data_IF_983044968242
#
_entry.id   IF_983044968242
#
_cell.length_a   1.000
_cell.length_b   1.000
_cell.length_c   1.000
_cell.angle_alpha   90.00
_cell.angle_beta   90.00
_cell.angle_gamma   90.00
#
_symmetry.space_group_name_H-M   'P 1'
#
loop_
_entity.id
_entity.type
_entity.pdbx_description
1 polymer ?
#
# COMPACT_ATOMS: atom_id res chain seq x y z
N UNK A 1 -28.81 -6.63 32.12
CA UNK A 1 -28.11 -6.06 30.88
C UNK A 1 -27.22 -7.10 29.62
N UNK A 2 -27.20 -7.57 28.67
CA UNK A 2 -27.13 -8.74 28.13
C UNK A 2 -25.35 -8.60 27.62
N UNK A 3 -25.00 -9.73 27.40
CA UNK A 3 -22.99 -9.85 27.48
C UNK A 3 -22.84 -8.76 26.32
N UNK A 4 -23.46 -8.26 24.87
CA UNK A 4 -23.40 -7.87 23.95
C UNK A 4 -23.89 -6.31 23.40
N UNK A 5 -24.44 -6.20 24.61
CA UNK A 5 -24.96 -4.50 24.92
C UNK A 5 -23.73 -3.20 23.65
N UNK A 6 -22.95 -3.78 23.95
CA UNK A 6 -22.29 -2.59 23.04
C UNK A 6 -21.84 -3.03 21.63
N UNK A 7 -22.30 -4.28 20.84
CA UNK A 7 -22.30 -4.87 19.24
C UNK A 7 -22.12 -3.38 18.50
N UNK A 8 -23.36 -2.59 18.62
CA UNK A 8 -23.94 -1.71 17.70
C UNK A 8 -23.26 -0.71 17.80
N UNK A 9 -22.17 -0.28 18.57
CA UNK A 9 -21.23 0.52 18.47
C UNK A 9 -19.76 0.50 18.48
N UNK A 10 -19.57 -1.24 18.38
CA UNK A 10 -18.03 -1.62 17.74
C UNK A 10 -17.85 -1.73 16.25
N UNK A 11 -16.95 -1.25 16.50
CA UNK A 11 -16.50 -1.23 15.25
C UNK A 11 -15.58 -2.62 14.91
N UNK A 12 -16.02 -3.12 13.61
CA UNK A 12 -15.35 -4.37 13.34
C UNK A 12 -14.03 -4.53 13.43
N UNK A 13 -13.45 -5.18 14.13
CA UNK A 13 -12.29 -5.31 14.14
C UNK A 13 -11.49 -6.14 13.15
N UNK A 14 -10.63 -5.01 11.77
CA UNK A 14 -10.13 -6.16 11.05
C UNK A 14 -8.71 -6.18 10.93
N UNK A 15 -8.53 -7.54 11.37
CA UNK A 15 -7.01 -7.96 11.59
C UNK A 15 -6.32 -7.75 10.43
N UNK A 16 -5.83 -6.99 10.16
CA UNK A 16 -4.73 -6.76 8.38
C UNK A 16 -3.77 -7.64 8.21
N UNK A 17 -4.54 -8.16 6.82
CA UNK A 17 -4.10 -9.10 6.32
C UNK A 17 -2.77 -8.55 5.48
N UNK A 18 -1.38 -9.16 6.11
CA UNK A 18 -0.43 -8.56 5.41
C UNK A 18 0.52 -9.46 4.32
N UNK A 19 1.16 -9.02 3.21
CA UNK A 19 1.33 -9.76 2.46
C UNK A 19 2.69 -10.31 2.69
N UNK A 20 2.73 -11.84 2.40
CA UNK A 20 4.07 -12.38 2.59
C UNK A 20 5.16 -12.70 1.52
N UNK A 21 6.10 -12.95 1.62
CA UNK A 21 7.28 -12.63 0.61
C UNK A 21 6.57 -13.65 -0.56
N UNK A 22 6.82 -13.06 -1.65
CA UNK A 22 5.95 -13.29 -3.16
C UNK A 22 6.39 -12.19 -4.22
N UNK A 23 5.81 -12.24 -5.18
CA UNK A 23 5.63 -11.68 -6.84
C UNK A 23 4.36 -11.53 -6.91
N UNK A 24 3.74 -10.10 -6.88
CA UNK A 24 2.42 -9.84 -7.22
C UNK A 24 1.99 -8.53 -8.27
N UNK A 25 1.08 -8.47 -8.98
CA UNK A 25 0.95 -7.35 -9.64
C UNK A 25 -0.50 -7.04 -8.35
N UNK A 26 -0.91 -5.79 -8.15
CA UNK A 26 -2.00 -5.42 -7.56
C UNK A 26 -2.88 -4.13 -7.88
N UNK A 27 -3.60 -4.26 -7.52
CA UNK A 27 -4.93 -3.40 -7.84
C UNK A 27 -4.89 -2.17 -6.21
N UNK A 28 -4.69 -1.24 -6.54
CA UNK A 28 -5.06 -0.28 -5.11
C UNK A 28 -6.32 -0.06 -5.27
N UNK A 29 -6.86 -0.41 -3.63
CA UNK A 29 -8.56 0.12 -3.56
C UNK A 29 -8.28 1.56 -2.69
N UNK A 30 -7.98 1.50 -1.58
CA UNK A 30 -7.59 2.48 -0.90
C UNK A 30 -6.40 3.18 -0.67
N UNK A 31 -5.91 4.28 -0.73
CA UNK A 31 -4.95 4.83 -0.35
C UNK A 31 -5.01 5.86 1.13
N UNK A 32 -4.42 5.64 2.41
CA UNK A 32 -5.22 6.67 3.48
C UNK A 32 -4.16 7.17 4.12
N UNK A 33 -4.35 8.22 5.08
CA UNK A 33 -3.44 7.85 6.20
C UNK A 33 -3.98 7.63 7.77
N UNK A 34 -3.83 6.81 8.90
CA UNK A 34 -4.56 6.88 9.78
C UNK A 34 -3.83 7.35 10.95
N UNK A 35 -4.67 8.31 12.00
CA UNK A 35 -3.64 8.29 13.70
C UNK A 35 -4.07 7.10 14.12
N UNK A 36 -3.19 6.40 14.61
CA UNK A 36 -3.59 5.29 15.68
C UNK A 36 -3.84 5.66 17.02
N UNK A 37 -4.01 4.42 17.87
CA UNK A 37 -4.42 4.79 19.64
C UNK A 37 -3.31 5.42 20.25
N UNK A 38 -1.80 4.54 19.76
CA UNK A 38 -0.68 5.88 20.55
C UNK A 38 -0.38 7.35 20.54
N UNK A 39 -1.18 7.54 19.24
CA UNK A 39 -0.73 8.97 18.54
C UNK A 39 0.24 8.20 17.02
N UNK A 40 0.67 6.48 16.84
CA UNK A 40 1.56 6.92 15.94
C UNK A 40 0.53 6.85 14.82
N UNK A 41 1.14 7.80 13.61
CA UNK A 41 0.44 7.69 12.61
C UNK A 41 0.89 6.97 11.60
N UNK A 42 -0.07 6.44 10.83
CA UNK A 42 0.57 4.95 9.98
C UNK A 42 0.10 5.98 7.99
N UNK A 43 0.68 5.67 7.09
CA UNK A 43 0.29 5.16 5.64
C UNK A 43 -0.29 3.83 5.62
N UNK A 44 -1.35 3.54 4.56
CA UNK A 44 -1.71 2.06 4.51
C UNK A 44 -2.63 2.65 3.40
N UNK A 45 -2.23 1.70 2.30
CA UNK A 45 -2.07 1.19 1.11
C UNK A 45 -3.49 -0.42 1.38
N UNK A 46 -4.25 -0.17 0.57
CA UNK A 46 -5.36 -1.25 0.92
C UNK A 46 -5.44 -1.74 -0.71
N UNK A 47 -5.18 -3.47 -0.60
CA UNK A 47 -4.79 -3.60 -2.29
C UNK A 47 -5.68 -4.83 -2.15
N UNK A 48 -6.12 -5.16 -3.57
CA UNK A 48 -6.19 -6.55 -3.77
C UNK A 48 -5.36 -7.33 -4.85
N UNK A 49 -5.19 -8.37 -4.86
CA UNK A 49 -4.24 -9.40 -5.46
C UNK A 49 -4.67 -9.60 -7.03
N UNK A 50 -4.31 -8.83 -7.95
CA UNK A 50 -4.52 -9.53 -9.34
C UNK A 50 -3.83 -10.46 -10.08
N UNK A 51 -2.35 -10.45 -9.76
CA UNK A 51 -1.47 -11.71 -10.08
C UNK A 51 -0.49 -11.79 -8.88
N UNK A 52 -0.48 -13.43 -8.76
CA UNK A 52 0.95 -14.19 -7.31
C UNK A 52 0.89 -15.19 -8.06
N UNK A 53 2.81 -14.68 -7.59
CA UNK A 53 3.20 -16.44 -7.22
C UNK A 53 3.01 -17.50 -6.07
N UNK A 54 2.29 -16.38 -5.07
CA UNK A 54 2.45 -16.93 -3.47
C UNK A 54 0.28 -17.54 -3.21
N UNK A 55 1.10 -19.13 -3.19
CA UNK A 55 -0.53 -19.86 -3.04
C UNK A 55 -1.37 -19.28 -1.57
N UNK A 56 -0.95 -18.54 -0.87
CA UNK A 56 -1.34 -18.02 0.23
C UNK A 56 -2.02 -16.66 0.19
N UNK A 57 -1.58 -15.96 -0.95
CA UNK A 57 -2.40 -14.76 -1.75
C UNK A 57 -2.68 -15.38 -3.07
N UNK A 58 -3.79 -15.52 -3.30
CA UNK A 58 -4.46 -16.09 -4.63
C UNK A 58 -5.15 -15.12 -5.12
N UNK A 59 -5.33 -14.73 -6.26
CA UNK A 59 -6.11 -13.81 -7.01
C UNK A 59 -6.97 -13.48 -6.41
N UNK A 60 -7.54 -12.05 -6.55
CA UNK A 60 -9.08 -11.52 -6.02
C UNK A 60 -8.79 -11.60 -3.87
N UNK A 61 -7.50 -11.94 -3.47
CA UNK A 61 -7.31 -11.59 -1.92
C UNK A 61 -6.76 -9.86 -1.65
N UNK A 62 -7.20 -10.04 -1.38
CA UNK A 62 -7.40 -8.45 -0.33
C UNK A 62 -5.91 -8.54 1.32
N UNK A 63 -5.22 -7.76 0.76
CA UNK A 63 -4.02 -7.06 1.20
C UNK A 63 -3.60 -6.14 1.63
N UNK A 64 -3.16 -5.43 2.91
CA UNK A 64 -2.98 -4.10 3.31
C UNK A 64 -1.59 -4.21 3.74
N UNK A 65 -0.72 -3.05 3.46
CA UNK A 65 0.60 -2.61 3.20
C UNK A 65 0.42 -1.21 4.55
N UNK A 66 0.88 -1.43 5.81
CA UNK A 66 1.05 -0.44 6.52
C UNK A 66 2.36 0.22 7.02
N UNK A 67 2.62 1.38 6.80
CA UNK A 67 3.88 1.62 6.90
C UNK A 67 3.83 2.92 8.82
N UNK A 68 4.61 2.31 9.45
CA UNK A 68 4.27 3.43 10.73
C UNK A 68 5.13 4.96 10.23
N UNK A 69 4.87 5.85 10.40
CA UNK A 69 5.35 7.06 9.96
C UNK A 69 6.54 7.49 10.74
N UNK A 70 6.91 7.00 11.99
CA UNK A 70 7.55 7.10 13.07
C UNK A 70 8.40 6.07 12.60
N UNK A 71 9.10 5.31 11.58
CA UNK A 71 10.09 4.47 11.09
C UNK A 71 11.19 5.23 10.40
N UNK A 72 12.29 4.88 10.89
CA UNK A 72 13.71 5.45 9.90
C UNK A 72 13.12 5.50 8.06
N UNK A 73 12.48 4.14 7.41
CA UNK A 73 12.75 3.98 6.32
C UNK A 73 11.32 4.15 6.09
N UNK A 74 10.05 4.89 6.37
CA UNK A 74 8.92 5.08 5.81
C UNK A 74 8.77 6.16 5.01
N UNK A 75 9.35 7.51 4.97
CA UNK A 75 9.46 8.11 4.16
C UNK A 75 10.27 7.57 2.55
N UNK A 76 11.09 7.16 2.23
CA UNK A 76 11.57 6.41 1.34
C UNK A 76 10.66 5.64 0.91
N UNK A 77 10.10 4.75 1.85
CA UNK A 77 9.35 3.79 1.18
C UNK A 77 8.06 4.18 0.81
N UNK A 78 7.73 4.92 1.22
CA UNK A 78 6.35 5.27 0.60
C UNK A 78 6.50 6.80 -0.50
N UNK A 79 7.84 6.98 -0.98
CA UNK A 79 7.96 7.66 -2.03
C UNK A 79 8.17 7.09 -3.25
N UNK A 80 9.15 5.32 -2.92
CA UNK A 80 9.07 4.74 -3.66
C UNK A 80 8.02 3.80 -4.70
N UNK A 81 7.00 3.85 -3.36
CA UNK A 81 5.36 3.19 -3.29
C UNK A 81 5.21 4.46 -4.83
N UNK A 82 4.68 5.64 -4.40
CA UNK A 82 3.64 6.48 -5.05
C UNK A 82 4.36 6.92 -5.94
N UNK A 83 6.46 6.76 -6.43
CA UNK A 83 6.72 7.18 -7.65
C UNK A 83 6.21 5.48 -8.54
N UNK A 84 6.14 4.35 -8.16
CA UNK A 84 5.60 3.01 -8.52
C UNK A 84 4.43 3.41 -9.29
N UNK A 85 3.32 3.58 -8.17
CA UNK A 85 2.09 3.70 -9.32
C UNK A 85 1.49 5.19 -9.75
N UNK A 86 2.44 5.70 -10.13
CA UNK A 86 2.48 7.01 -11.18
C UNK A 86 3.06 6.35 -12.18
N UNK A 87 3.57 5.28 -12.47
CA UNK A 87 4.57 4.92 -14.07
C UNK A 87 6.08 5.37 -13.83
N UNK A 88 6.34 6.01 -12.49
CA UNK A 88 7.90 6.06 -12.48
C UNK A 88 8.53 5.15 -11.81
N UNK A 89 10.13 4.86 -12.33
CA UNK A 89 10.62 4.19 -11.85
C UNK A 89 11.24 4.54 -10.51
N UNK A 90 11.13 3.66 -9.04
CA UNK A 90 11.60 3.92 -7.98
C UNK A 90 12.93 3.90 -8.19
N UNK A 91 13.97 3.16 -8.88
CA UNK A 91 15.35 3.81 -8.75
C UNK A 91 15.63 5.28 -9.84
N UNK A 92 14.90 5.82 -10.50
CA UNK A 92 15.59 7.29 -10.50
C UNK A 92 15.13 7.88 -9.83
N UNK A 93 16.55 8.46 -9.12
CA UNK A 93 16.70 9.45 -7.91
C UNK A 93 15.89 10.51 -8.52
N UNK A 94 15.93 10.81 -9.91
CA UNK A 94 15.65 12.64 -10.03
C UNK A 94 14.63 13.12 -10.54
N UNK A 95 14.00 11.99 -11.15
CA UNK A 95 12.52 12.00 -11.62
C UNK A 95 11.51 11.85 -10.25
N UNK A 96 12.05 10.82 -9.29
CA UNK A 96 10.97 10.76 -7.96
C UNK A 96 11.27 11.92 -7.10
N UNK A 97 13.03 12.57 -7.48
CA UNK A 97 12.71 13.54 -6.23
C UNK A 97 11.79 14.77 -7.18
N UNK A 98 11.96 14.72 -8.45
CA UNK A 98 11.02 16.19 -8.91
C UNK A 98 9.92 15.80 -8.64
N UNK A 99 9.40 14.62 -8.93
CA UNK A 99 7.74 14.79 -9.11
C UNK A 99 6.75 14.18 -7.41
N UNK A 100 7.52 13.22 -7.14
CA UNK A 100 7.20 12.82 -5.85
C UNK A 100 7.17 14.03 -4.71
N UNK A 101 6.58 14.97 -4.58
CA UNK A 101 6.30 16.06 -3.35
C UNK A 101 5.61 15.75 -2.08
N UNK A 102 5.31 16.73 -1.26
CA UNK A 102 4.35 16.72 -0.08
C UNK A 102 2.79 16.55 -0.77
N UNK A 103 2.77 17.42 -1.43
CA UNK A 103 1.85 17.83 -1.91
C UNK A 103 0.96 16.40 -2.78
N UNK A 104 2.12 16.17 -3.42
CA UNK A 104 1.31 14.52 -4.28
C UNK A 104 1.10 13.49 -3.22
N UNK A 105 2.00 13.21 -1.99
CA UNK A 105 1.57 12.40 -1.11
C UNK A 105 0.29 12.85 -0.46
N UNK A 106 -0.12 14.07 -0.06
CA UNK A 106 -1.33 14.45 0.29
C UNK A 106 -2.35 14.36 -0.09
N UNK A 107 -2.52 14.53 -1.52
CA UNK A 107 -3.47 14.24 -2.40
C UNK A 107 -3.71 13.07 -2.68
N UNK A 108 -2.64 11.64 -2.81
CA UNK A 108 -2.84 10.28 -2.72
C UNK A 108 -3.63 9.47 -2.08
N UNK A 109 -3.49 10.12 -0.25
CA UNK A 109 -3.68 10.24 1.20
C UNK A 109 -5.31 10.85 0.96
N UNK A 110 -5.79 11.56 0.51
CA UNK A 110 -7.20 12.75 0.22
C UNK A 110 -8.05 11.72 0.09
N UNK A 111 -9.78 12.26 0.93
CA UNK A 111 -10.94 11.49 0.25
C UNK A 111 -10.99 11.31 -1.15
N UNK A 112 -10.42 11.66 -1.97
CA UNK A 112 -10.80 11.33 -2.86
C UNK A 112 -9.61 10.54 -4.08
N UNK A 113 -9.03 9.74 -3.48
CA UNK A 113 -8.51 8.19 -3.37
C UNK A 113 -8.25 8.74 -4.86
N UNK A 114 -7.41 9.17 -5.50
CA UNK A 114 -7.19 9.52 -6.68
C UNK A 114 -6.46 7.73 -7.53
N UNK A 115 -5.71 7.22 -6.43
CA UNK A 115 -4.84 5.78 -6.87
C UNK A 115 -5.88 4.77 -7.11
N UNK A 116 -6.95 4.96 -6.60
CA UNK A 116 -7.88 3.62 -6.75
C UNK A 116 -7.95 3.19 -7.85
N UNK A 117 -7.90 2.06 -8.22
CA UNK A 117 -7.99 0.98 -9.22
C UNK A 117 -6.47 1.04 -10.38
N UNK A 118 -6.12 1.65 -9.68
CA UNK A 118 -4.21 1.66 -10.18
C UNK A 118 -3.70 0.21 -10.22
N UNK A 119 -3.12 -0.24 -10.85
CA UNK A 119 -2.23 -1.55 -11.05
C UNK A 119 -0.99 -1.16 -10.73
N UNK A 120 -0.65 -2.27 -10.15
CA UNK A 120 1.44 -1.50 -9.44
C UNK A 120 1.79 -3.04 -8.90
N UNK A 121 3.38 -2.96 -10.06
CA UNK A 121 3.74 -4.43 -8.96
C UNK A 121 4.23 -4.89 -7.48
N UNK A 122 4.75 -5.73 -6.80
CA UNK A 122 4.99 -6.16 -5.56
C UNK A 122 6.10 -6.83 -5.63
N UNK A 123 7.29 -6.73 -5.03
CA UNK A 123 8.05 -7.89 -4.63
C UNK A 123 8.18 -7.76 -3.19
N UNK A 124 7.63 -8.68 -2.76
CA UNK A 124 7.94 -8.77 -1.29
C UNK A 124 9.09 -9.87 -0.87
N UNK A 125 10.05 -9.52 -0.03
CA UNK A 125 11.53 -10.40 0.02
C UNK A 125 11.44 -10.32 1.93
N UNK A 126 11.66 -11.37 2.54
CA UNK A 126 11.98 -11.65 3.66
C UNK A 126 13.38 -11.22 4.33
N UNK A 127 13.64 -10.27 4.83
CA UNK A 127 14.95 -9.77 5.59
C UNK A 127 15.26 -9.99 7.13
N UNK A 128 16.29 -9.80 7.23
CA UNK A 128 16.59 -10.18 8.74
C UNK A 128 17.24 -8.57 8.82
N UNK A 129 16.36 -7.94 10.01
CA UNK A 129 17.11 -6.49 10.21
C UNK A 129 18.33 -6.77 10.89
N UNK A 130 18.91 -5.52 10.51
CA UNK A 130 20.92 -5.53 10.88
C UNK A 130 20.40 -5.07 12.24
N UNK A 131 19.95 -3.75 12.73
CA UNK A 131 19.99 -3.48 14.34
C UNK A 131 19.02 -4.65 15.30
N UNK A 132 18.08 -4.81 15.05
CA UNK A 132 17.39 -5.94 15.76
C UNK A 132 17.30 -7.32 15.44
N UNK A 133 17.87 -7.69 14.57
CA UNK A 133 18.07 -9.16 14.26
C UNK A 133 16.32 -9.52 13.93
N UNK A 134 15.72 -8.95 13.51
CA UNK A 134 14.06 -9.61 13.46
C UNK A 134 14.12 -9.84 12.19
N UNK A 135 13.07 -10.93 11.72
CA UNK A 135 12.49 -10.97 10.37
C UNK A 135 11.72 -9.83 10.28
N UNK A 136 11.62 -9.40 9.05
CA UNK A 136 10.53 -7.86 8.37
C UNK A 136 10.67 -8.38 6.87
N UNK A 137 9.38 -7.61 6.81
CA UNK A 137 9.34 -8.46 4.96
C UNK A 137 8.95 -7.28 4.40
N UNK A 138 10.11 -6.77 3.57
CA UNK A 138 10.91 -5.92 3.08
C UNK A 138 9.24 -5.79 1.62
N UNK A 139 9.18 -4.47 0.98
CA UNK A 139 8.30 -4.02 -0.03
C UNK A 139 8.76 -3.42 -1.20
N UNK A 140 9.19 -4.13 -1.94
CA UNK A 140 9.83 -3.14 -3.78
C UNK A 140 8.70 -2.95 -4.64
N UNK A 141 8.24 -1.64 -4.55
CA UNK A 141 7.12 -1.07 -5.49
C UNK A 141 7.72 -1.20 -7.17
N UNK A 142 7.06 -1.33 -7.78
CA UNK A 142 7.64 -1.02 -9.31
C UNK A 142 6.62 -0.59 -10.23
N UNK A 143 6.64 0.17 -11.49
CA UNK A 143 5.60 0.35 -12.58
C UNK A 143 4.91 -1.17 -12.90
N UNK A 144 3.89 -1.13 -13.34
CA UNK A 144 3.07 -1.96 -14.25
C UNK A 144 2.90 -1.03 -15.42
N UNK A 145 2.98 -1.79 -16.64
CA UNK A 145 2.60 -1.42 -18.05
C UNK A 145 0.89 -1.29 -17.77
N UNK A 146 0.18 0.05 -17.23
CA UNK A 146 -1.36 0.28 -17.44
C UNK A 146 -1.56 -0.09 -18.62
N UNK A 147 -2.83 -1.01 -18.79
CA UNK A 147 -3.42 -1.18 -20.25
C UNK A 147 -4.04 0.28 -20.16
N UNK A 148 -3.83 1.20 -21.15
CA UNK A 148 -4.58 2.49 -21.30
C UNK A 148 -6.36 2.12 -21.13
N UNK A 149 -6.94 2.92 -20.11
CA UNK A 149 -8.17 2.89 -19.76
C UNK A 149 -8.42 3.02 -21.36
N UNK A 150 -8.90 2.63 -21.97
CA UNK A 150 -9.77 2.98 -22.76
C UNK A 150 -11.06 3.57 -22.08
N UNK A 151 -11.07 4.87 -22.90
CA UNK A 151 -11.84 5.71 -22.98
C UNK A 151 -13.09 5.72 -23.05
N UNK A 152 -13.53 5.22 -21.95
CA UNK A 152 -15.36 5.32 -21.74
C UNK A 152 -15.98 6.80 -22.53
N UNK A 153 -15.71 7.41 -23.65
CA UNK A 153 -15.94 8.14 -24.09
C UNK A 153 -17.30 7.60 -25.38
N UNK A 154 -18.01 6.92 -25.26
CA UNK A 154 -19.33 6.67 -26.45
C UNK A 154 -20.50 5.78 -25.66
N UNK A 155 -21.27 6.18 -25.03
CA UNK A 155 -22.93 6.89 -25.30
C UNK A 155 -23.79 7.78 -24.93
#
# INVERSE_FOLDING_TARGET
MGLFTGIDEAQVGSSGVYFQPGIYVVELLKVFALRGRNEVDFFIAECQVVESDNEKHPVGHKASWCVKLSQDMAMPNIKGFIAAVNGIDPHDDETVNAEVTSDVVEYAVSDDNPLAGVHVGLQTTMITTRKEKKPFTKHEWSPVDQPEAEEAAEA
#
